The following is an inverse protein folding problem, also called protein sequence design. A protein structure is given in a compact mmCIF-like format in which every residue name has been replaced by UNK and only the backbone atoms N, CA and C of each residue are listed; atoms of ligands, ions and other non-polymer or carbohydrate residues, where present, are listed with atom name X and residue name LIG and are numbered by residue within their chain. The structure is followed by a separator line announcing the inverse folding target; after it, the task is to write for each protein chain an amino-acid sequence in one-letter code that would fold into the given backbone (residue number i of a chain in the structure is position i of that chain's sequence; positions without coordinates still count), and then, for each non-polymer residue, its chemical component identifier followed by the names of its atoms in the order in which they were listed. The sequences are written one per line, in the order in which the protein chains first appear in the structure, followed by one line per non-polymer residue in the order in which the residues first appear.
data_IF_796989304032
#
_entry.id   IF_796989304032
#
_cell.length_a   1.000
_cell.length_b   1.000
_cell.length_c   1.000
_cell.angle_alpha   90.00
_cell.angle_beta   90.00
_cell.angle_gamma   90.00
#
_symmetry.space_group_name_H-M   'P 1'
#
loop_
_entity.id
_entity.type
_entity.pdbx_description
1 polymer ?
#
# COMPACT_ATOMS: atom_id res chain seq x y z
N UNK A 1 9.19 9.70 1.91
CA UNK A 1 9.23 8.13 1.73
C UNK A 1 7.91 7.75 0.75
N UNK A 2 8.53 7.31 -0.46
CA UNK A 2 7.17 6.41 -0.99
C UNK A 2 7.42 5.26 -0.89
N UNK A 3 6.03 4.51 -0.22
CA UNK A 3 6.19 2.98 0.13
C UNK A 3 4.48 2.14 -0.87
N UNK A 4 4.86 1.20 -1.56
CA UNK A 4 4.42 0.28 -2.04
C UNK A 4 3.77 -0.85 -1.09
N UNK A 5 2.44 -0.95 -0.68
CA UNK A 5 1.82 -2.05 -0.44
C UNK A 5 1.22 -3.41 -0.99
N UNK A 6 2.47 -4.30 -1.09
CA UNK A 6 2.35 -5.83 -2.18
C UNK A 6 1.89 -6.66 -1.78
N UNK A 7 1.27 -7.48 -2.49
CA UNK A 7 0.84 -9.07 -2.67
C UNK A 7 0.14 -9.11 -3.37
N UNK A 8 0.64 -10.72 -4.24
CA UNK A 8 -0.19 -11.43 -5.13
C UNK A 8 -1.20 -11.79 -4.50
N UNK A 9 -1.61 -12.09 -3.29
CA UNK A 9 -2.43 -12.57 -2.59
C UNK A 9 -3.48 -11.64 -2.53
N UNK A 10 -4.83 -12.46 -2.68
CA UNK A 10 -6.18 -11.34 -2.38
C UNK A 10 -6.13 -11.11 -1.07
N UNK A 11 -7.41 -10.61 0.14
CA UNK A 11 -7.55 -10.55 1.04
C UNK A 11 -6.45 -10.75 2.48
N UNK A 12 -5.22 -10.47 2.00
CA UNK A 12 -3.67 -10.64 3.49
C UNK A 12 -3.96 -9.03 3.49
N UNK A 13 -5.13 -8.16 3.63
CA UNK A 13 -5.18 -6.90 4.19
C UNK A 13 -4.03 -5.64 3.42
N UNK A 14 -3.92 -5.95 2.43
CA UNK A 14 -2.61 -4.69 1.42
C UNK A 14 -3.77 -3.32 1.96
N UNK A 15 -4.56 -3.34 1.47
CA UNK A 15 -6.10 -2.11 1.51
C UNK A 15 -5.89 -1.45 2.81
N UNK A 16 -6.02 -2.56 3.93
CA UNK A 16 -6.35 -2.20 5.30
C UNK A 16 -4.88 -1.41 5.94
N UNK A 17 -3.94 -2.03 5.42
CA UNK A 17 -2.47 -1.25 5.70
C UNK A 17 -2.18 -0.07 5.05
N UNK A 18 -2.17 -0.13 4.04
CA UNK A 18 -2.50 1.29 3.04
C UNK A 18 -3.05 2.46 3.62
N UNK A 19 -4.24 2.04 3.59
CA UNK A 19 -5.43 2.95 4.53
C UNK A 19 -4.51 3.77 5.89
N UNK A 20 -4.90 2.66 6.66
CA UNK A 20 -4.15 3.15 8.13
C UNK A 20 -2.62 3.28 8.39
N UNK A 21 -1.63 3.01 7.71
CA UNK A 21 -0.37 3.84 7.58
C UNK A 21 -0.23 5.11 6.62
N UNK A 22 -1.10 5.16 5.92
CA UNK A 22 -1.32 6.48 5.40
C UNK A 22 -1.91 7.52 6.49
N UNK A 23 -2.97 7.55 6.93
CA UNK A 23 -3.45 7.70 8.07
C UNK A 23 -2.92 8.30 9.71
N UNK A 24 -1.96 7.13 10.08
CA UNK A 24 -0.96 7.12 10.97
C UNK A 24 -0.21 8.13 10.79
N UNK A 25 0.58 8.26 9.61
CA UNK A 25 1.47 9.10 8.85
C UNK A 25 0.98 10.65 8.76
N UNK A 26 -0.23 10.82 8.71
CA UNK A 26 -0.91 12.04 8.22
C UNK A 26 -1.30 12.64 9.60
N UNK A 27 -1.37 11.78 10.89
CA UNK A 27 -1.82 12.00 12.52
C UNK A 27 -0.42 12.70 13.23
N UNK A 28 0.99 11.98 12.37
CA UNK A 28 2.03 12.52 12.97
C UNK A 28 2.36 13.88 12.12
N UNK A 29 1.57 14.74 11.57
CA UNK A 29 1.43 16.46 10.86
C UNK A 29 2.48 16.38 9.78
N UNK A 30 2.36 14.94 9.37
CA UNK A 30 3.30 15.00 7.58
C UNK A 30 2.17 14.47 6.90
N UNK A 31 2.03 15.31 5.80
CA UNK A 31 1.38 16.09 4.41
C UNK A 31 1.69 14.56 3.94
N UNK A 32 0.60 14.05 4.02
CA UNK A 32 0.43 12.36 2.84
C UNK A 32 -0.41 12.08 2.03
N UNK A 33 0.13 11.56 0.72
CA UNK A 33 -0.90 11.10 -0.47
C UNK A 33 -0.65 9.36 -0.05
N UNK A 34 -2.43 8.88 0.17
CA UNK A 34 -2.51 7.49 -0.57
C UNK A 34 -2.65 7.53 -2.18
N UNK A 35 -1.87 6.82 -2.64
CA UNK A 35 -2.22 6.40 -4.64
C UNK A 35 -3.26 5.22 -3.92
N UNK A 36 -4.19 4.92 -4.71
CA UNK A 36 -5.12 3.95 -4.97
C UNK A 36 -4.55 3.42 -6.41
N UNK A 37 -4.19 2.13 -6.89
CA UNK A 37 -3.92 1.58 -7.86
C UNK A 37 -5.12 -0.05 -8.35
N UNK A 38 -5.44 -0.01 -7.22
CA UNK A 38 -6.76 -1.06 -7.37
C UNK A 38 -7.90 -0.53 -8.34
N UNK A 39 -8.44 -1.57 -9.00
CA UNK A 39 -9.16 -1.28 -9.81
C UNK A 39 -10.34 -1.27 -9.02
N UNK A 40 -10.89 -1.69 -8.15
CA UNK A 40 -11.69 -2.29 -6.84
C UNK A 40 -12.21 -1.27 -5.80
N UNK A 41 -11.21 0.36 -6.01
CA UNK A 41 -11.08 1.12 -5.48
C UNK A 41 -11.42 1.09 -3.80
N UNK A 42 -11.04 0.19 -3.33
CA UNK A 42 -11.28 0.33 -1.70
C UNK A 42 -10.78 1.03 -0.66
N UNK A 43 -9.19 1.52 -1.28
CA UNK A 43 -9.02 2.99 -0.30
C UNK A 43 -9.45 4.26 -0.80
N UNK A 44 -9.84 4.25 -2.37
CA UNK A 44 -10.18 5.14 -2.35
C UNK A 44 -11.80 5.67 -1.50
N UNK A 45 -12.70 4.64 -1.47
CA UNK A 45 -13.64 4.69 -0.80
C UNK A 45 -13.83 4.50 0.28
N UNK A 46 -12.64 4.14 1.01
CA UNK A 46 -12.53 4.46 2.16
C UNK A 46 -12.18 5.59 2.82
N UNK A 47 -12.23 6.72 2.28
CA UNK A 47 -12.29 8.03 2.37
C UNK A 47 -13.25 8.77 2.06
N UNK A 48 -13.40 8.41 0.87
CA UNK A 48 -14.23 9.92 -0.33
C UNK A 48 -15.21 8.96 -0.77
N UNK A 49 -16.44 9.99 -1.16
CA UNK A 49 -17.50 9.17 -1.62
C UNK A 49 -17.11 9.22 -3.43
N UNK A 50 -17.94 8.23 -3.79
CA UNK A 50 -17.58 6.81 -4.93
C UNK A 50 -17.96 8.22 -6.25
N UNK A 51 -19.46 9.13 -5.59
CA UNK A 51 -19.43 10.58 -6.47
C UNK A 51 -18.90 11.69 -6.87
N UNK A 52 -17.38 12.04 -5.69
CA UNK A 52 -17.03 12.84 -5.88
C UNK A 52 -15.75 12.62 -6.17
N UNK A 53 -15.87 11.09 -7.08
CA UNK A 53 -14.56 10.83 -8.15
C UNK A 53 -14.72 11.60 -9.23
N UNK A 54 -14.59 12.66 -9.74
CA UNK A 54 -14.29 13.10 -11.02
C UNK A 54 -13.89 12.15 -11.97
N UNK A 55 -12.67 12.46 -11.68
CA UNK A 55 -11.05 11.53 -12.49
C UNK A 55 -10.09 10.87 -11.28
N UNK A 56 -9.59 9.97 -11.90
CA UNK A 56 -8.87 8.50 -11.15
C UNK A 56 -7.29 8.66 -11.87
N UNK A 57 -6.63 7.90 -10.87
CA UNK A 57 -5.17 7.32 -11.00
C UNK A 57 -5.31 6.75 -12.82
N UNK A 58 -6.27 5.90 -13.21
CA UNK A 58 -6.61 5.91 -14.75
C UNK A 58 -6.12 7.03 -15.82
N UNK A 59 -6.45 7.79 -14.89
CA UNK A 59 -7.21 9.06 -15.96
C UNK A 59 -5.55 9.71 -16.34
N UNK A 60 -5.08 9.89 -14.60
CA UNK A 60 -3.58 10.46 -14.34
C UNK A 60 -2.46 9.74 -14.92
N UNK A 61 -2.36 8.15 -15.64
CA UNK A 61 -1.69 7.71 -16.05
C UNK A 61 -1.71 7.18 -17.84
N UNK A 62 -3.18 6.98 -18.17
CA UNK A 62 -3.53 6.67 -19.24
C UNK A 62 -3.28 8.30 -20.15
N UNK A 63 -3.10 9.34 -19.49
CA UNK A 63 -3.38 10.63 -20.37
C UNK A 63 -2.05 11.39 -19.99
N UNK A 64 -1.41 11.86 -21.01
CA UNK A 64 -0.08 12.80 -20.76
C UNK A 64 0.03 14.03 -20.34
N UNK A 65 -1.72 14.70 -20.59
CA UNK A 65 -2.05 16.44 -19.73
C UNK A 65 -2.49 15.71 -18.87
N UNK A 66 -3.25 14.96 -18.32
CA UNK A 66 -3.37 15.26 -16.60
C UNK A 66 -2.42 14.95 -15.76
N UNK A 67 -2.43 15.72 -14.87
CA UNK A 67 -1.26 15.47 -13.76
C UNK A 67 -1.83 14.79 -12.70
N UNK A 68 -0.94 14.33 -11.86
CA UNK A 68 -1.09 13.60 -10.68
C UNK A 68 -2.06 14.46 -9.78
N UNK A 69 -1.70 15.68 -9.74
CA UNK A 69 -1.83 16.57 -8.83
C UNK A 69 -3.76 17.20 -9.01
N UNK A 70 -3.72 16.73 -10.57
CA UNK A 70 -5.04 16.83 -11.24
C UNK A 70 -6.20 16.44 -10.83
N UNK A 71 -5.76 15.15 -10.04
CA UNK A 71 -6.89 14.04 -9.40
C UNK A 71 -7.18 13.83 -7.85
N UNK A 72 -5.98 14.73 -7.26
CA UNK A 72 -5.59 14.08 -5.44
C UNK A 72 -6.75 14.97 -4.93
N UNK A 73 -7.35 14.47 -4.13
CA UNK A 73 -8.46 14.76 -3.24
C UNK A 73 -8.37 14.60 -1.67
N UNK A 74 -8.69 16.05 -0.88
CA UNK A 74 -8.41 16.08 0.45
C UNK A 74 -9.56 15.22 0.87
N UNK A 75 -9.11 14.27 1.89
CA UNK A 75 -9.68 13.55 3.26
C UNK A 75 -10.33 14.55 4.08
N UNK A 76 -11.28 13.93 4.79
CA UNK A 76 -11.60 14.37 6.21
C UNK A 76 -10.43 14.18 7.25
N UNK A 77 -10.01 13.22 7.06
CA UNK A 77 -8.48 13.17 8.06
C UNK A 77 -7.17 14.87 7.91
N UNK A 78 -6.65 15.62 8.91
CA UNK A 78 -5.98 16.41 8.41
C UNK A 78 -4.59 15.77 7.66
N UNK A 79 -4.15 16.57 6.57
CA UNK A 79 -2.63 16.11 6.49
C UNK A 79 -2.81 14.82 5.64
N UNK A 80 -4.13 14.50 5.39
CA UNK A 80 -4.09 13.21 4.07
C UNK A 80 -5.05 13.06 3.15
N UNK A 81 -4.28 13.33 2.13
CA UNK A 81 -5.06 13.45 0.69
C UNK A 81 -5.02 11.71 -0.21
N UNK A 82 -6.10 11.96 -0.83
CA UNK A 82 -6.22 10.45 -2.18
C UNK A 82 -6.07 10.95 -3.41
N UNK A 83 -5.37 9.98 -4.27
CA UNK A 83 -5.45 9.71 -5.62
C UNK A 83 -6.22 8.58 -5.86
N UNK A 84 -7.73 8.85 -6.13
CA UNK A 84 -8.73 7.85 -6.23
C UNK A 84 -8.15 7.05 -7.62
N UNK A 85 -8.64 5.91 -7.19
CA UNK A 85 -8.77 4.70 -8.24
C UNK A 85 -10.33 4.81 -8.62
N UNK A 86 -10.57 4.11 -9.88
CA UNK A 86 -12.09 4.10 -10.50
C UNK A 86 -11.64 2.50 -11.29
N UNK A 87 -13.13 1.47 -11.00
CA UNK A 87 -13.06 0.36 -12.29
C UNK A 87 -12.47 0.61 -13.44
N UNK A 88 -12.11 1.83 -14.41
CA UNK A 88 -11.76 1.79 -15.30
C UNK A 88 -10.47 1.69 -15.30
N UNK A 89 -9.37 1.43 -14.19
CA UNK A 89 -7.94 1.06 -14.07
C UNK A 89 -8.04 -0.26 -14.72
N UNK A 90 -8.43 -1.23 -14.56
CA UNK A 90 -8.77 -2.37 -15.30
C UNK A 90 -8.35 -2.33 -16.47
N UNK A 91 -8.72 -1.47 -17.18
CA UNK A 91 -8.24 -0.78 -18.90
C UNK A 91 -6.78 -0.70 -18.95
N UNK A 92 -6.40 -0.59 -18.13
CA UNK A 92 -5.01 0.38 -17.92
C UNK A 92 -3.92 -0.39 -18.93
N UNK A 93 -3.56 -1.67 -18.74
CA UNK A 93 -2.82 -2.55 -18.82
C UNK A 93 -3.11 -2.50 -20.46
N UNK A 94 -4.27 -2.88 -20.84
CA UNK A 94 -4.50 -2.70 -22.46
C UNK A 94 -4.31 -1.78 -23.11
N UNK A 95 -4.66 -0.22 -22.16
CA UNK A 95 -4.40 1.06 -22.65
C UNK A 95 -2.90 1.24 -23.12
N UNK A 96 -2.50 0.53 -22.28
CA UNK A 96 -0.75 1.07 -22.40
C UNK A 96 0.57 0.04 -23.41
N UNK A 97 -0.78 -1.04 -24.03
CA UNK A 97 -0.03 -2.29 -24.65
C UNK A 97 1.00 -1.64 -25.86
N UNK A 98 2.51 -1.43 -25.89
CA UNK A 98 3.08 -1.08 -27.26
C UNK A 98 3.95 -0.20 -26.76
N UNK A 99 3.26 0.39 -25.36
CA UNK A 99 4.41 1.35 -24.55
C UNK A 99 5.10 1.28 -24.13
N UNK A 100 6.84 1.44 -24.63
CA UNK A 100 8.15 1.38 -24.23
C UNK A 100 7.93 2.08 -22.51
N UNK A 101 7.93 2.76 -21.82
CA UNK A 101 7.68 3.21 -21.41
C UNK A 101 6.50 2.91 -19.69
N UNK A 102 5.72 2.25 -20.30
CA UNK A 102 4.55 1.82 -19.80
C UNK A 102 4.76 1.52 -18.03
N UNK A 103 5.84 0.96 -17.92
CA UNK A 103 5.91 1.19 -16.65
C UNK A 103 6.53 2.00 -15.61
N UNK A 104 7.03 3.13 -15.98
CA UNK A 104 7.66 4.25 -15.37
C UNK A 104 6.43 5.39 -15.54
N UNK A 105 5.21 5.34 -16.09
CA UNK A 105 4.27 6.07 -16.05
C UNK A 105 3.76 6.90 -14.82
N UNK A 106 3.61 5.98 -13.64
CA UNK A 106 3.17 6.40 -12.49
C UNK A 106 4.33 7.10 -11.68
N UNK A 107 6.06 6.83 -11.62
CA UNK A 107 6.86 7.57 -11.55
C UNK A 107 7.22 9.10 -12.06
N UNK A 108 6.64 8.96 -13.00
CA UNK A 108 6.83 9.86 -13.76
C UNK A 108 5.96 11.01 -13.54
N UNK A 109 4.50 10.44 -13.02
CA UNK A 109 3.68 11.82 -12.25
C UNK A 109 3.67 11.78 -11.33
N UNK A 110 4.34 10.96 -10.47
CA UNK A 110 4.33 11.43 -9.06
C UNK A 110 5.76 12.17 -8.75
N UNK A 111 6.54 12.37 -9.88
CA UNK A 111 8.15 13.37 -10.21
C UNK A 111 6.93 14.48 -10.62
N UNK A 112 6.18 14.91 -11.10
CA UNK A 112 5.63 16.22 -11.20
C UNK A 112 5.10 16.99 -9.77
N UNK A 113 4.94 16.33 -8.67
CA UNK A 113 4.78 16.98 -7.46
C UNK A 113 5.73 17.59 -6.85
N UNK A 114 6.79 17.63 -7.25
CA UNK A 114 7.71 18.44 -6.77
C UNK A 114 8.38 18.09 -5.36
N UNK A 115 7.71 17.24 -4.47
CA UNK A 115 7.76 16.69 -3.61
C UNK A 115 7.09 17.15 -2.34
N UNK A 116 5.83 17.31 -2.92
CA UNK A 116 4.68 18.60 -1.91
C UNK A 116 4.34 17.44 -0.96
N UNK A 117 4.56 16.01 -1.30
CA UNK A 117 3.96 15.38 0.02
C UNK A 117 5.06 14.77 1.00
N UNK A 118 5.22 14.71 1.81
CA UNK A 118 6.65 13.76 2.58
C UNK A 118 5.99 12.86 2.72
N UNK A 119 5.21 11.95 2.51
CA UNK A 119 5.05 10.45 2.56
C UNK A 119 3.61 10.20 1.18
N UNK A 120 4.07 9.01 0.73
CA UNK A 120 3.38 8.55 -0.45
C UNK A 120 3.07 6.90 0.31
N UNK A 121 1.77 6.64 -0.12
CA UNK A 121 1.86 5.08 0.15
C UNK A 121 0.97 4.91 -1.20
N UNK A 122 1.55 3.71 -1.72
CA UNK A 122 0.63 2.86 -2.48
C UNK A 122 0.10 1.83 -2.45
N UNK A 123 -1.37 1.66 -2.68
CA UNK A 123 -2.18 0.83 -2.25
C UNK A 123 -2.20 -0.23 -3.80
N UNK A 124 -1.56 -1.80 -3.68
CA UNK A 124 -1.46 -2.54 -4.86
C UNK A 124 -2.63 -3.27 -5.26
N UNK A 125 -2.82 -3.89 -6.34
CA UNK A 125 -4.11 -4.66 -6.76
C UNK A 125 -3.53 -6.17 -6.53
N UNK A 126 -4.34 -7.37 -6.40
CA UNK A 126 -3.48 -8.36 -5.95
C UNK A 126 -3.47 -8.99 -6.99
N UNK A 127 -2.32 -8.72 -7.86
CA UNK A 127 -1.76 -9.21 -9.19
C UNK A 127 -0.20 -8.09 -9.48
N UNK A 128 0.53 -9.19 -10.14
CA UNK A 128 2.19 -8.71 -10.34
C UNK A 128 1.70 -8.16 -11.58
N UNK A 129 0.52 -7.49 -12.29
CA UNK A 129 0.53 -7.25 -13.35
C UNK A 129 0.64 -5.74 -13.64
N UNK A 130 0.92 -5.40 -14.63
CA UNK A 130 1.39 -3.70 -14.82
C UNK A 130 1.13 -2.48 -13.79
N UNK A 131 -0.33 -2.14 -12.95
CA UNK A 131 -0.04 -1.42 -12.10
C UNK A 131 0.88 -1.42 -10.67
N UNK A 132 1.35 -2.81 -10.43
CA UNK A 132 2.21 -3.21 -9.61
C UNK A 132 3.40 -2.91 -9.53
N UNK A 133 3.83 -3.38 -10.87
CA UNK A 133 5.06 -3.03 -11.38
C UNK A 133 5.60 -1.86 -11.57
N UNK A 134 4.40 -0.63 -11.77
CA UNK A 134 4.01 0.91 -12.01
C UNK A 134 4.13 1.10 -10.29
N UNK A 135 3.70 0.93 -9.18
CA UNK A 135 3.96 0.96 -7.75
C UNK A 135 5.50 0.80 -7.76
N UNK A 136 5.66 -0.57 -7.85
CA UNK A 136 7.30 -0.80 -7.20
C UNK A 136 8.76 -0.03 -7.54
N UNK A 137 8.00 0.48 -9.39
CA UNK A 137 8.94 1.39 -10.23
C UNK A 137 9.34 2.36 -9.73
N UNK A 138 7.66 3.33 -9.00
CA UNK A 138 8.17 4.75 -8.24
C UNK A 138 7.91 4.08 -6.91
N UNK A 139 8.20 3.28 -6.14
CA UNK A 139 8.69 3.20 -4.58
C UNK A 139 9.65 3.62 -4.02
N UNK A 140 10.50 4.60 -2.94
CA UNK A 140 11.65 3.95 -2.21
C UNK A 140 11.41 2.36 -1.50
N UNK A 141 10.20 2.08 -0.80
CA UNK A 141 10.07 0.79 -0.17
C UNK A 141 9.06 0.29 -0.57
N UNK A 142 9.29 -1.01 -0.03
CA UNK A 142 7.93 -1.85 -0.27
C UNK A 142 7.64 -2.24 1.21
N UNK A 143 6.60 -2.67 1.68
CA UNK A 143 5.91 -2.86 2.40
C UNK A 143 4.93 -4.72 2.27
N UNK A 144 5.06 -5.44 2.49
CA UNK A 144 4.36 -6.76 2.21
C UNK A 144 3.26 -7.24 3.34
N UNK A 145 2.24 -6.83 2.92
CA UNK A 145 1.32 -7.63 4.39
C UNK A 145 0.97 -9.21 3.76
N UNK A 146 1.25 -9.95 5.09
CA UNK A 146 0.84 -11.46 4.74
C UNK A 146 0.01 -12.18 5.70
N UNK A 147 -1.24 -12.52 5.33
CA UNK A 147 -2.08 -13.11 6.43
C UNK A 147 -1.49 -14.51 6.91
N UNK A 148 -1.48 -14.60 8.55
CA UNK A 148 -1.38 -15.81 9.38
C UNK A 148 -2.30 -16.88 9.24
N UNK A 149 -2.13 -17.39 7.99
CA UNK A 149 -3.03 -18.67 7.32
C UNK A 149 -1.80 -19.94 6.88
N UNK A 150 -2.87 -20.91 6.46
CA UNK A 150 -1.85 -22.06 5.60
C UNK A 150 -1.09 -21.77 4.39
N UNK A 151 -1.76 -20.82 3.80
CA UNK A 151 -1.05 -20.63 2.69
C UNK A 151 -0.39 -19.05 2.56
N UNK A 152 0.12 -18.94 3.61
CA UNK A 152 0.72 -17.93 4.05
C UNK A 152 2.18 -17.39 2.51
N UNK A 153 2.68 -18.57 2.79
CA UNK A 153 4.15 -18.55 1.64
C UNK A 153 3.61 -18.78 0.55
N UNK A 154 2.26 -19.18 -0.26
CA UNK A 154 2.35 -19.26 -1.17
C UNK A 154 2.42 -18.16 -2.19
N UNK A 155 2.61 -18.07 -3.73
CA UNK A 155 3.04 -16.70 -4.63
C UNK A 155 3.75 -16.05 -3.78
N UNK A 156 4.57 -15.94 -3.24
CA UNK A 156 5.84 -15.31 -2.65
C UNK A 156 7.11 -15.02 -3.19
N UNK A 157 7.28 -16.58 -4.04
CA UNK A 157 8.65 -16.59 -5.15
C UNK A 157 8.44 -15.85 -6.19
N UNK A 158 6.98 -16.05 -6.49
CA UNK A 158 6.63 -14.95 -7.68
C UNK A 158 6.69 -13.42 -7.29
N UNK A 159 6.67 -13.13 -6.66
CA UNK A 159 6.21 -11.62 -5.56
C UNK A 159 8.24 -11.16 -5.58
N UNK A 160 8.66 -12.15 -4.87
CA UNK A 160 10.26 -11.32 -5.32
C UNK A 160 10.66 -12.01 -6.32
N UNK A 161 10.36 -12.87 -7.06
CA UNK A 161 10.84 -12.78 -8.70
C UNK A 161 10.80 -10.96 -9.21
N UNK A 162 9.60 -11.03 -9.28
CA UNK A 162 9.40 -9.35 -9.61
C UNK A 162 9.79 -8.44 -9.14
N UNK A 163 10.30 -8.39 -7.97
CA UNK A 163 11.04 -7.67 -7.16
C UNK A 163 11.98 -7.37 -7.57
N UNK A 164 12.94 -8.77 -7.64
CA UNK A 164 14.32 -9.10 -8.32
C UNK A 164 14.21 -8.02 -10.10
N UNK A 165 13.42 -8.56 -10.65
CA UNK A 165 13.57 -8.22 -11.92
C UNK A 165 13.50 -5.97 -11.64
N UNK A 166 12.69 -6.10 -11.16
CA UNK A 166 12.31 -4.39 -11.09
C UNK A 166 13.78 -3.75 -10.36
N UNK A 167 14.53 -4.32 -9.64
CA UNK A 167 15.62 -3.72 -8.85
C UNK A 167 16.82 -3.94 -9.93
N UNK A 168 17.16 -4.89 -10.63
CA UNK A 168 17.71 -5.12 -11.75
C UNK A 168 17.86 -4.12 -12.61
N UNK A 169 16.71 -3.03 -13.29
CA UNK A 169 16.90 -2.13 -14.19
C UNK A 169 15.96 -1.33 -13.68
N UNK A 170 14.66 -1.22 -13.52
CA UNK A 170 14.02 0.06 -13.48
C UNK A 170 13.80 0.76 -12.15
N UNK A 171 13.94 0.20 -10.94
CA UNK A 171 14.50 0.63 -9.96
C UNK A 171 15.16 0.03 -8.85
N UNK A 172 16.65 0.25 -9.04
CA UNK A 172 17.46 -0.52 -8.52
C UNK A 172 17.80 -0.03 -7.04
N UNK A 173 17.05 1.45 -6.65
CA UNK A 173 16.92 1.52 -5.27
C UNK A 173 15.43 1.29 -4.54
N UNK A 174 14.94 0.72 -5.22
CA UNK A 174 13.60 -0.32 -4.28
C UNK A 174 14.37 -1.05 -3.28
N UNK A 175 13.57 -0.87 -2.05
CA UNK A 175 14.47 -1.90 -1.09
C UNK A 175 12.74 -2.50 0.01
N UNK A 176 12.64 -3.43 -0.01
CA UNK A 176 12.18 -4.46 0.86
C UNK A 176 12.32 -4.03 2.35
N UNK A 177 10.93 -3.37 2.97
CA UNK A 177 10.99 -2.17 4.16
C UNK A 177 10.66 -3.74 5.35
N UNK A 178 10.06 -4.67 4.55
CA UNK A 178 9.49 -5.89 5.43
C UNK A 178 8.43 -6.50 4.96
N UNK A 179 7.89 -7.50 5.96
CA UNK A 179 6.62 -8.73 6.08
C UNK A 179 6.08 -8.13 6.98
N UNK A 180 5.26 -7.61 6.87
CA UNK A 180 3.66 -7.26 8.09
C UNK A 180 2.72 -8.70 8.56
N UNK A 181 3.21 -9.76 9.16
CA UNK A 181 1.68 -10.30 9.48
C UNK A 181 0.57 -9.46 10.32
N UNK A 182 -0.47 -10.08 9.14
CA UNK A 182 -1.98 -9.65 9.43
C UNK A 182 -2.49 -10.64 9.59
N UNK A 183 -4.05 -10.17 10.28
CA UNK A 183 -5.38 -11.09 11.00
C UNK A 183 -4.35 -12.30 11.61
N UNK A 184 -3.66 -11.86 12.34
CA UNK A 184 -3.17 -12.95 13.24
C UNK A 184 -3.92 -13.17 14.67
N UNK A 185 -4.32 -14.52 14.75
CA UNK A 185 -4.96 -14.95 15.99
C UNK A 185 -3.93 -15.89 16.89
N UNK A 186 -3.58 -15.42 17.55
CA UNK A 186 -2.76 -15.84 18.54
C UNK A 186 -3.19 -17.12 19.64
N UNK A 187 -4.20 -17.43 19.49
CA UNK A 187 -5.08 -18.21 20.35
C UNK A 187 -4.83 -20.12 19.61
N UNK A 188 -4.29 -19.56 17.82
CA UNK A 188 -4.37 -20.75 17.72
C UNK A 188 -3.06 -21.03 17.59
N UNK A 189 -2.57 -22.71 17.74
CA UNK A 189 -1.28 -23.60 17.00
C UNK A 189 -1.06 -22.70 15.80
N UNK A 190 -1.72 -22.87 14.71
CA UNK A 190 -1.69 -22.74 13.41
C UNK A 190 -0.79 -21.43 13.02
N UNK A 191 -1.46 -20.06 13.60
CA UNK A 191 -0.86 -19.36 13.81
C UNK A 191 0.67 -18.70 14.20
N UNK A 192 0.88 -19.45 15.26
CA UNK A 192 2.48 -19.38 16.09
C UNK A 192 3.12 -20.21 15.01
N UNK A 193 2.81 -21.24 14.10
CA UNK A 193 3.61 -22.30 13.21
C UNK A 193 4.17 -21.65 11.87
N UNK A 194 2.68 -20.62 11.71
CA UNK A 194 2.97 -19.92 10.35
C UNK A 194 3.90 -18.95 10.74
N UNK A 195 3.58 -17.68 11.98
CA UNK A 195 4.45 -16.98 11.75
C UNK A 195 6.04 -17.46 11.87
N UNK A 196 6.27 -18.82 12.84
CA UNK A 196 8.04 -18.96 12.14
C UNK A 196 7.92 -19.28 10.70
N UNK A 197 7.04 -19.54 10.31
CA UNK A 197 7.37 -20.28 8.76
C UNK A 197 7.96 -18.97 7.91
N UNK A 198 7.02 -18.19 8.36
CA UNK A 198 7.42 -16.79 8.03
C UNK A 198 8.69 -16.19 8.11
N UNK A 199 9.02 -16.29 9.15
CA UNK A 199 10.45 -15.75 9.83
C UNK A 199 11.35 -16.77 9.18
N UNK A 200 11.22 -18.29 8.96
CA UNK A 200 12.74 -18.25 7.94
C UNK A 200 12.65 -18.21 7.27
N UNK A 201 11.77 -17.83 6.20
CA UNK A 201 11.41 -17.28 4.77
C UNK A 201 12.06 -15.94 5.22
N UNK A 202 11.69 -14.61 5.91
CA UNK A 202 11.95 -13.40 5.49
C UNK A 202 13.37 -13.29 6.44
N UNK A 203 13.18 -13.48 7.53
CA UNK A 203 14.58 -13.29 8.70
C UNK A 203 13.81 -12.25 9.30
N UNK A 204 15.10 -11.36 9.45
CA UNK A 204 15.13 -10.04 9.85
C UNK A 204 13.98 -8.77 9.32
N UNK A 205 13.51 -9.39 8.05
CA UNK A 205 13.03 -8.34 7.26
C UNK A 205 11.36 -8.37 7.67
N UNK A 206 11.11 -9.51 8.64
CA UNK A 206 9.58 -9.56 9.28
C UNK A 206 9.36 -8.28 10.62
N UNK A 207 8.58 -7.80 10.34
CA UNK A 207 8.56 -6.91 11.15
C UNK A 207 7.80 -7.40 12.46
N UNK A 208 8.31 -6.62 13.74
CA UNK A 208 7.69 -6.97 15.11
C UNK A 208 6.77 -7.01 15.56
N UNK A 209 6.03 -5.98 14.78
CA UNK A 209 4.39 -5.26 14.57
C UNK A 209 3.50 -7.09 14.16
N UNK A 210 2.86 -7.13 14.70
CA UNK A 210 1.68 -8.11 13.92
C UNK A 210 0.32 -7.23 14.59
N UNK A 211 -0.15 -7.54 13.21
CA UNK A 211 -1.70 -6.67 12.75
C UNK A 211 -2.70 -8.09 13.76
N UNK A 212 -3.25 -8.01 14.72
CA UNK A 212 -4.50 -9.14 15.20
C UNK A 212 -5.99 -8.71 14.14
N UNK A 213 -6.20 -9.84 14.25
CA UNK A 213 -7.62 -9.87 13.48
C UNK A 213 -8.86 -9.35 14.28
N UNK A 214 -9.22 -8.51 13.75
CA UNK A 214 -10.18 -7.30 14.26
C UNK A 214 -11.04 -6.73 13.44
N UNK A 215 -12.51 -6.79 13.79
CA UNK A 215 -14.00 -6.52 13.12
C UNK A 215 -13.78 -4.85 12.69
N UNK A 216 -13.03 -4.45 13.78
CA UNK A 216 -12.90 -2.76 14.01
C UNK A 216 -12.35 -2.37 12.74
N UNK A 217 -11.36 -2.96 12.05
CA UNK A 217 -11.07 -2.85 10.98
C UNK A 217 -11.53 -3.22 9.26
N UNK A 218 -12.55 -3.67 9.74
CA UNK A 218 -13.43 -4.36 8.61
C UNK A 218 -14.49 -3.24 8.34
N UNK A 219 -15.09 -2.99 9.15
CA UNK A 219 -16.06 -2.42 9.44
C UNK A 219 -15.84 -0.49 9.19
N UNK A 220 -14.28 -0.23 9.70
CA UNK A 220 -13.88 1.41 9.60
C UNK A 220 -14.11 1.75 8.11
N UNK A 221 -13.78 1.44 7.04
CA UNK A 221 -14.22 1.41 5.73
C UNK A 221 -15.60 2.03 5.60
N UNK A 222 -16.96 1.87 6.23
CA UNK A 222 -17.79 2.14 5.58
C UNK A 222 -18.35 3.16 6.18
N UNK A 223 -17.83 3.54 7.07
CA UNK A 223 -17.74 4.43 8.03
C UNK A 223 -16.94 5.69 7.38
N UNK A 224 -16.15 5.53 6.05
CA UNK A 224 -14.90 6.48 5.64
C UNK A 224 -14.14 6.72 6.79
N UNK A 225 -13.68 5.88 7.45
CA UNK A 225 -13.00 6.58 8.43
C UNK A 225 -11.81 5.56 8.58
N UNK A 226 -10.46 6.52 8.99
CA UNK A 226 -9.25 5.14 9.47
C UNK A 226 -9.87 4.39 10.63
N UNK A 227 -9.07 3.40 11.47
CA UNK A 227 -9.12 2.65 12.40
C UNK A 227 -9.26 3.85 13.47
N UNK A 228 -8.35 4.78 13.13
CA UNK A 228 -7.73 5.93 14.59
C UNK A 228 -8.95 6.96 14.79
N UNK A 229 -9.94 7.10 14.00
CA UNK A 229 -11.30 7.88 13.99
C UNK A 229 -12.21 6.94 14.27
N UNK A 230 -12.44 5.98 13.50
CA UNK A 230 -13.59 5.30 13.73
C UNK A 230 -13.87 4.67 15.47
N UNK A 231 -12.18 3.77 15.41
CA UNK A 231 -12.13 2.92 16.69
C UNK A 231 -10.63 3.26 17.45
N UNK A 232 -10.26 4.21 18.00
CA UNK A 232 -9.37 4.91 18.90
C UNK A 232 -8.87 4.04 19.54
N UNK A 233 -9.05 3.00 20.39
CA UNK A 233 -9.43 2.12 21.57
C UNK A 233 -8.81 1.15 21.10
N UNK A 234 -9.34 0.77 20.21
CA UNK A 234 -9.05 -1.08 19.83
C UNK A 234 -7.64 -1.41 19.64
N UNK A 235 -7.73 -2.34 19.67
CA UNK A 235 -6.48 -3.46 19.34
C UNK A 235 -5.96 -2.94 18.09
N UNK A 236 -6.89 -2.66 16.76
CA UNK A 236 -6.83 -2.20 15.04
C UNK A 236 -5.84 -0.66 15.03
N UNK A 237 -5.94 -0.16 16.50
CA UNK A 237 -5.67 1.25 16.15
C UNK A 237 -4.25 1.06 16.99
N UNK A 238 -4.02 0.31 17.32
CA UNK A 238 -2.90 -0.03 18.59
C UNK A 238 -1.79 -0.44 17.92
N UNK A 239 -1.96 -1.59 17.19
CA UNK A 239 -1.21 -1.87 15.45
C UNK A 239 -0.94 -1.53 14.72
N UNK A 240 -1.47 -0.82 14.14
CA UNK A 240 -1.17 0.37 12.58
C UNK A 240 -0.18 1.25 13.91
N UNK A 241 -0.74 1.95 14.81
CA UNK A 241 -0.12 2.99 14.96
C UNK A 241 1.67 2.10 15.10
N UNK A 242 2.08 0.94 16.03
CA UNK A 242 2.80 0.28 16.05
C UNK A 242 3.62 0.46 14.84
N UNK A 243 2.83 -0.37 13.86
CA UNK A 243 2.99 -0.64 12.45
C UNK A 243 4.15 0.79 11.97
N UNK A 244 3.62 1.85 12.10
CA UNK A 244 3.96 3.06 11.79
C UNK A 244 5.25 3.54 12.61
N UNK A 245 5.35 3.52 13.70
CA UNK A 245 6.72 3.74 14.76
C UNK A 245 7.85 3.01 13.66
N UNK A 246 7.50 1.37 13.44
CA UNK A 246 7.65 0.06 13.03
C UNK A 246 8.58 0.80 11.53
N UNK A 247 7.76 1.01 11.07
CA UNK A 247 8.14 1.30 9.44
C UNK A 247 8.93 3.07 9.20
N UNK A 248 8.84 3.88 10.16
CA UNK A 248 9.69 4.96 10.14
C UNK A 248 11.08 4.74 10.94
N UNK A 249 11.13 4.25 11.60
CA UNK A 249 12.51 3.39 12.37
C UNK A 249 13.18 2.53 11.31
N UNK A 250 12.44 1.83 10.60
CA UNK A 250 13.31 0.96 10.04
C UNK A 250 13.69 1.86 8.45
N UNK A 251 13.13 2.90 8.03
CA UNK A 251 12.86 3.99 6.94
C UNK A 251 14.63 4.82 7.68
N UNK A 252 14.34 5.28 8.70
CA UNK A 252 15.54 6.30 9.40
C UNK A 252 16.47 5.57 9.41
N UNK A 253 17.07 4.44 10.07
CA UNK A 253 18.02 3.30 10.49
C UNK A 253 19.00 2.65 9.23
N UNK A 254 18.63 3.20 7.91
CA UNK A 254 19.00 2.59 6.71
C UNK A 254 19.95 3.78 5.81
N UNK A 255 19.78 4.89 6.41
CA UNK A 255 19.93 6.12 6.17
C UNK A 255 21.24 6.88 6.70
N UNK A 256 21.53 5.95 7.71
CA UNK A 256 23.02 6.14 8.06
C UNK A 256 23.92 5.16 7.87
#
# INVERSE_FOLDING_TARGET
MIVAIANQKGGVGKTTTAVNLAAALAMRGKKTLLIDLDPQANSSISFLNHDAIERSTFDAIAEPQCRLADIILPTTLPNLFVAPARISLAKLEARLVGELDAHFKLKDKIAQLNGEFQNIVIDCPPALGLLTVNALVAATHLLIPNQSSYFALEGTDDLLETIEKVRQRPNPALRILGVVITMHDKRTALARDIREQIHKVFGGKVFKTVIAKNVRLEESPAYKESIFTFAPDSAGATDYYSLCEEVIERVEARTT
#
